data_IF_908060458631
#
_entry.id   IF_908060458631
#
_cell.length_a   1.000
_cell.length_b   1.000
_cell.length_c   1.000
_cell.angle_alpha   90.00
_cell.angle_beta   90.00
_cell.angle_gamma   90.00
#
_symmetry.space_group_name_H-M   'P 1'
#
loop_
_entity.id
_entity.type
_entity.pdbx_description
1 polymer ?
#
# COMPACT_ATOMS: atom_id res chain seq x y z
N UNK A 1 5.86 4.29 6.54
CA UNK A 1 5.18 5.71 6.56
C UNK A 1 4.02 5.92 5.78
N UNK A 2 4.34 5.84 3.99
CA UNK A 2 3.51 5.59 3.11
C UNK A 2 1.86 4.84 3.48
N UNK A 3 2.01 3.81 3.93
CA UNK A 3 0.92 2.72 4.45
C UNK A 3 -0.21 3.77 5.47
N UNK A 4 0.96 4.15 6.55
CA UNK A 4 0.01 4.64 7.68
C UNK A 4 0.01 6.15 7.15
N UNK A 5 -0.10 7.17 6.30
CA UNK A 5 -0.44 8.50 5.64
C UNK A 5 -1.80 7.95 5.02
N UNK A 6 -2.31 7.07 4.39
CA UNK A 6 -3.48 6.73 3.64
C UNK A 6 -4.47 6.94 3.91
N UNK A 7 -5.24 7.08 5.21
CA UNK A 7 -6.18 6.88 6.11
C UNK A 7 -7.01 8.56 6.41
N UNK A 8 -5.61 9.72 6.01
CA UNK A 8 -5.96 11.07 5.89
C UNK A 8 -6.82 11.44 4.55
N UNK A 9 -6.85 10.99 3.58
CA UNK A 9 -7.56 12.09 2.19
C UNK A 9 -8.90 11.49 2.34
N UNK A 10 -9.47 9.98 2.39
CA UNK A 10 -10.62 9.47 2.80
C UNK A 10 -11.32 9.93 4.65
N UNK A 11 -10.79 10.02 5.37
CA UNK A 11 -11.34 10.29 6.43
C UNK A 11 -11.09 12.21 6.06
N UNK A 12 -10.90 13.05 5.92
CA UNK A 12 -11.37 14.40 5.22
C UNK A 12 -12.52 14.36 4.07
N UNK A 13 -12.36 13.44 3.31
CA UNK A 13 -13.84 12.93 2.64
C UNK A 13 -14.88 12.41 3.31
N UNK A 14 -14.84 11.64 4.11
CA UNK A 14 -15.57 11.45 5.58
C UNK A 14 -16.50 12.72 6.47
N UNK A 15 -15.38 13.63 6.73
CA UNK A 15 -15.98 14.65 7.20
C UNK A 15 -16.32 15.71 6.52
N UNK A 16 -16.11 15.39 5.20
CA UNK A 16 -17.22 16.63 3.98
C UNK A 16 -18.34 15.88 3.98
N UNK A 17 -18.17 14.67 4.11
CA UNK A 17 -19.62 13.82 3.67
C UNK A 17 -20.83 13.95 4.67
N UNK A 18 -19.85 13.64 6.13
CA UNK A 18 -20.73 13.21 7.22
C UNK A 18 -20.76 14.14 8.40
N UNK A 19 -20.23 15.06 8.14
CA UNK A 19 -19.92 16.03 9.16
C UNK A 19 -18.83 15.48 10.21
N UNK A 20 -17.98 16.23 11.60
CA UNK A 20 -17.31 15.61 12.22
C UNK A 20 -18.08 14.67 13.26
N UNK A 21 -19.60 14.75 13.14
CA UNK A 21 -20.12 13.98 14.59
C UNK A 21 -20.99 12.58 13.87
N UNK A 22 -20.79 12.69 12.60
CA UNK A 22 -21.07 11.54 11.56
C UNK A 22 -19.34 10.82 11.26
N UNK A 23 -18.77 11.11 11.42
CA UNK A 23 -17.27 10.74 11.07
C UNK A 23 -16.46 9.88 12.67
N UNK A 24 -17.24 10.45 13.52
CA UNK A 24 -17.12 9.83 14.60
C UNK A 24 -17.67 8.91 15.20
N UNK A 25 -19.27 8.47 14.62
CA UNK A 25 -19.99 7.67 14.65
C UNK A 25 -19.95 6.23 14.41
N UNK A 26 -20.70 5.21 14.94
CA UNK A 26 -20.20 3.73 14.41
C UNK A 26 -20.73 3.89 12.55
N UNK A 27 -19.88 2.72 12.46
CA UNK A 27 -20.40 2.53 10.56
C UNK A 27 -21.75 1.69 10.96
N UNK A 28 -22.86 2.40 9.83
CA UNK A 28 -23.87 2.40 9.52
C UNK A 28 -24.38 2.05 8.04
N UNK A 29 -25.00 1.00 7.87
CA UNK A 29 -25.47 1.02 6.52
C UNK A 29 -26.69 1.99 6.10
N UNK A 30 -27.36 2.94 6.45
CA UNK A 30 -27.75 4.27 6.39
C UNK A 30 -26.93 5.43 6.07
N UNK A 31 -25.63 5.43 6.42
CA UNK A 31 -24.31 6.23 6.20
C UNK A 31 -24.03 6.49 4.43
N UNK A 32 -24.47 8.11 4.80
CA UNK A 32 -24.13 8.47 3.37
C UNK A 32 -22.68 7.98 2.55
N UNK A 33 -22.72 7.61 1.23
CA UNK A 33 -21.62 6.91 0.71
C UNK A 33 -20.40 7.99 0.54
N UNK A 34 -19.30 7.33 0.88
CA UNK A 34 -17.98 8.18 0.63
C UNK A 34 -17.75 8.40 -1.25
N UNK A 35 -17.44 9.54 -1.13
CA UNK A 35 -16.85 9.82 -3.09
C UNK A 35 -16.03 8.59 -3.38
N UNK A 36 -16.27 8.13 -4.76
CA UNK A 36 -16.19 7.04 -5.82
C UNK A 36 -14.09 7.12 -4.89
N UNK A 37 -13.39 7.96 -5.08
CA UNK A 37 -12.68 7.70 -5.27
C UNK A 37 -11.87 7.96 -4.20
N UNK A 38 -12.57 7.99 -2.81
CA UNK A 38 -12.21 7.77 -1.60
C UNK A 38 -12.46 6.21 -1.00
N UNK A 39 -13.71 5.67 -1.71
CA UNK A 39 -14.05 4.69 -1.73
C UNK A 39 -12.68 2.96 -2.25
N UNK A 40 -12.03 3.83 -3.44
CA UNK A 40 -11.23 3.27 -4.28
C UNK A 40 -9.66 3.15 -3.65
N UNK A 41 -9.68 4.73 -2.40
CA UNK A 41 -8.38 4.92 -1.59
C UNK A 41 -8.43 4.37 -0.62
N UNK A 42 -9.60 3.83 0.00
CA UNK A 42 -9.92 2.79 0.93
C UNK A 42 -9.27 1.28 0.67
N UNK A 43 -9.73 0.99 -0.64
CA UNK A 43 -9.13 -0.52 -0.93
C UNK A 43 -7.68 -0.76 -1.70
N UNK A 44 -7.39 0.69 -2.04
CA UNK A 44 -5.81 1.00 -2.44
C UNK A 44 -4.77 0.50 -0.57
N UNK A 45 -5.52 1.30 -0.01
CA UNK A 45 -4.81 1.27 1.51
C UNK A 45 -4.83 -0.13 2.02
N UNK A 46 -6.09 -0.96 1.98
CA UNK A 46 -6.42 -2.14 2.33
C UNK A 46 -5.04 -3.30 1.64
N UNK A 47 -4.90 -3.19 0.70
CA UNK A 47 -4.10 -3.50 -0.41
C UNK A 47 -2.53 -3.40 -0.34
N UNK A 48 -2.43 -1.73 0.54
CA UNK A 48 -0.78 -1.39 0.90
C UNK A 48 -0.50 -2.46 2.55
N UNK A 49 -1.29 -2.37 3.04
CA UNK A 49 -1.41 -3.11 4.32
C UNK A 49 -0.96 -4.48 3.99
N UNK A 50 -1.67 -5.63 3.43
CA UNK A 50 -1.48 -6.53 3.09
C UNK A 50 -0.56 -7.20 2.83
N UNK A 51 0.59 -5.96 1.45
CA UNK A 51 2.04 -6.20 1.13
C UNK A 51 2.66 -5.44 1.78
N UNK A 52 2.45 -4.97 2.57
CA UNK A 52 3.45 -4.72 3.98
C UNK A 52 3.58 -5.32 5.21
N UNK A 53 2.75 -6.63 5.06
CA UNK A 53 2.53 -7.62 6.01
C UNK A 53 3.45 -8.58 5.61
N UNK A 54 4.16 -8.56 4.24
CA UNK A 54 4.45 -9.52 3.18
C UNK A 54 6.15 -8.90 3.62
N UNK A 55 6.28 -7.54 3.27
CA UNK A 55 7.41 -7.16 2.71
C UNK A 55 8.54 -6.74 3.95
N UNK A 56 7.89 -6.47 5.28
CA UNK A 56 8.43 -6.10 6.53
C UNK A 56 9.14 -6.92 6.82
N UNK A 57 8.59 -8.38 7.22
CA UNK A 57 9.57 -9.73 7.52
C UNK A 57 10.90 -9.92 6.73
N UNK A 58 10.47 -10.04 5.60
CA UNK A 58 11.61 -9.62 4.32
C UNK A 58 12.24 -9.36 4.57
N UNK A 59 12.30 -8.02 5.06
CA UNK A 59 13.28 -7.36 5.50
C UNK A 59 14.00 -7.71 6.48
N UNK A 60 12.91 -7.34 7.41
CA UNK A 60 13.63 -7.66 8.47
C UNK A 60 14.59 -9.00 9.11
N UNK A 61 14.28 -10.31 7.85
CA UNK A 61 14.93 -11.21 8.30
C UNK A 61 16.62 -10.65 7.58
N UNK A 62 16.35 -9.83 6.48
CA UNK A 62 17.59 -9.95 5.99
C UNK A 62 18.29 -9.26 6.31
N UNK A 63 17.79 -7.65 7.27
CA UNK A 63 18.89 -7.08 8.30
C UNK A 63 19.53 -7.94 9.43
N UNK A 64 18.65 -8.62 10.07
CA UNK A 64 18.56 -10.02 10.81
C UNK A 64 20.42 -10.41 10.87
N UNK A 65 20.12 -11.06 9.45
CA UNK A 65 21.05 -11.98 9.28
C UNK A 65 22.04 -10.97 8.27
N UNK A 66 22.49 -10.13 8.85
CA UNK A 66 23.40 -9.03 8.54
C UNK A 66 23.64 -8.91 6.51
N UNK A 67 22.37 -9.15 5.90
CA UNK A 67 22.18 -9.03 4.73
C UNK A 67 22.53 -8.17 3.74
N UNK A 68 22.64 -7.29 3.30
CA UNK A 68 22.75 -6.38 2.33
C UNK A 68 23.33 -5.95 1.11
N UNK A 69 22.90 -6.22 0.05
CA UNK A 69 23.50 -5.96 -0.91
C UNK A 69 22.97 -4.96 -2.49
N UNK A 70 23.48 -4.55 -3.36
CA UNK A 70 22.52 -3.49 -4.21
C UNK A 70 21.20 -4.20 -4.73
N UNK A 71 20.85 -5.65 -4.64
CA UNK A 71 19.93 -5.80 -4.99
C UNK A 71 19.08 -5.85 -4.10
N UNK A 72 18.66 -6.08 -3.08
CA UNK A 72 18.02 -6.08 -2.04
C UNK A 72 17.64 -4.16 -1.61
N UNK A 73 18.60 -3.39 -1.65
CA UNK A 73 18.85 -1.98 -1.65
C UNK A 73 17.88 -1.30 -2.49
N UNK A 74 18.00 -2.17 -3.88
CA UNK A 74 17.09 -1.84 -5.22
C UNK A 74 16.10 -2.29 -5.10
N UNK A 75 15.15 -3.49 -4.89
CA UNK A 75 14.34 -4.12 -4.39
C UNK A 75 13.49 -3.63 -3.36
N UNK A 76 14.13 -2.86 -2.45
CA UNK A 76 13.55 -1.83 -1.37
C UNK A 76 12.73 -0.93 -1.95
N UNK A 77 13.91 -0.03 -2.68
CA UNK A 77 13.41 0.57 -3.44
C UNK A 77 12.25 0.62 -4.57
N UNK A 78 12.71 -0.09 -5.27
CA UNK A 78 11.24 -0.37 -6.02
C UNK A 78 10.22 -1.25 -5.60
N UNK A 79 10.13 -1.46 -4.26
CA UNK A 79 8.90 -1.61 -4.07
C UNK A 79 8.28 -0.24 -3.40
N UNK A 80 8.56 0.64 -3.15
CA UNK A 80 8.29 1.60 -2.54
C UNK A 80 7.91 2.25 -3.28
N UNK A 81 8.62 2.66 -4.93
CA UNK A 81 7.99 3.26 -6.08
C UNK A 81 6.94 2.72 -6.52
N UNK A 82 6.70 1.64 -6.51
CA UNK A 82 5.94 0.79 -7.28
C UNK A 82 4.31 0.72 -6.47
N UNK A 83 4.36 0.70 -5.15
CA UNK A 83 3.18 1.45 -4.08
C UNK A 83 3.05 2.21 -4.06
N UNK A 84 3.52 3.56 -4.49
CA UNK A 84 3.45 4.87 -4.46
C UNK A 84 2.43 4.95 -5.55
N UNK A 85 3.35 4.43 -7.03
CA UNK A 85 2.72 4.57 -8.15
C UNK A 85 1.05 3.56 -8.21
N UNK A 86 0.96 2.09 -8.00
CA UNK A 86 -0.66 1.92 -7.41
C UNK A 86 -1.05 2.70 -6.60
N UNK A 87 -0.85 2.95 -5.50
CA UNK A 87 -1.52 3.82 -4.81
C UNK A 87 -2.62 5.05 -5.90
N UNK A 88 -1.72 5.60 -6.33
CA UNK A 88 -1.85 7.22 -7.29
C UNK A 88 -2.75 6.64 -8.46
N UNK A 89 -2.55 5.61 -9.20
CA UNK A 89 -2.91 4.76 -10.12
C UNK A 89 -4.71 4.11 -9.95
N UNK A 90 -4.46 3.84 -9.03
CA UNK A 90 -5.77 2.86 -7.95
C UNK A 90 -6.83 4.11 -7.41
N UNK A 91 -6.34 5.23 -6.90
CA UNK A 91 -7.49 6.21 -6.64
C UNK A 91 -8.10 7.09 -8.06
N UNK A 92 -6.94 7.59 -8.96
CA UNK A 92 -7.57 7.98 -9.75
C UNK A 92 -8.85 7.16 -10.81
N UNK A 93 -8.48 5.21 -10.60
CA UNK A 93 -9.44 4.56 -11.37
C UNK A 93 -9.40 4.13 -12.70
N UNK A 94 -7.63 4.12 -12.90
CA UNK A 94 -7.17 3.45 -14.43
C UNK A 94 -7.00 2.07 -14.01
N UNK A 95 -7.90 1.44 -14.88
CA UNK A 95 -7.48 0.27 -15.02
C UNK A 95 -6.62 -0.36 -15.50
N UNK A 96 -6.14 -1.52 -14.90
CA UNK A 96 -4.92 -2.51 -15.96
C UNK A 96 -3.34 -1.55 -15.67
N UNK A 97 -2.91 -0.17 -15.45
CA UNK A 97 -1.85 0.07 -14.61
C UNK A 97 -1.86 -0.39 -13.17
N UNK A 98 -2.79 -0.53 -12.36
CA UNK A 98 -2.48 -0.95 -11.29
C UNK A 98 -2.02 -2.34 -11.17
N UNK A 99 -3.00 -3.49 -11.68
CA UNK A 99 -2.07 -4.28 -12.47
C UNK A 99 -0.24 -4.30 -12.28
N UNK A 100 0.23 -3.76 -12.77
CA UNK A 100 1.20 -3.68 -13.72
C UNK A 100 2.53 -2.98 -12.75
N UNK A 101 1.61 -1.79 -11.73
CA UNK A 101 2.56 -1.44 -10.74
C UNK A 101 2.22 -2.65 -9.30
N UNK A 102 1.22 -3.25 -9.38
CA UNK A 102 1.08 -3.97 -8.53
C UNK A 102 2.28 -5.34 -8.73
N UNK A 103 2.45 -5.85 -9.70
CA UNK A 103 3.58 -6.84 -10.39
C UNK A 103 4.19 -6.42 -10.07
N UNK A 104 4.88 -5.42 -10.60
CA UNK A 104 6.64 -4.62 -10.04
C UNK A 104 6.63 -4.86 -9.24
N UNK A 105 5.73 -4.22 -7.75
CA UNK A 105 5.95 -4.46 -6.44
C UNK A 105 6.02 -6.10 -5.82
N UNK A 106 5.49 -6.83 -6.54
CA UNK A 106 5.69 -8.42 -5.78
C UNK A 106 6.81 -8.49 -6.61
N UNK A 107 7.52 -8.34 -7.57
CA UNK A 107 8.61 -9.12 -8.08
C UNK A 107 9.95 -8.31 -7.49
N UNK A 108 9.92 -7.38 -6.42
CA UNK A 108 10.85 -7.08 -5.71
C UNK A 108 10.45 -7.46 -4.39
N UNK A 109 9.65 -7.68 -4.09
CA UNK A 109 9.48 -8.92 -3.27
C UNK A 109 9.82 -10.32 -3.19
N UNK A 110 9.67 -10.91 -4.32
CA UNK A 110 10.38 -11.97 -4.75
C UNK A 110 12.03 -12.20 -5.09
N UNK A 111 12.59 -10.43 -5.34
CA UNK A 111 13.65 -10.67 -5.17
C UNK A 111 14.72 -10.75 -3.52
N UNK A 112 13.49 -9.98 -2.95
CA UNK A 112 14.12 -10.10 -1.26
C UNK A 112 13.80 -11.41 -0.64
N UNK A 113 12.97 -12.37 -1.53
CA UNK A 113 12.61 -14.01 -0.86
C UNK A 113 13.95 -14.30 -1.37
N UNK A 114 14.58 -14.33 -2.62
CA UNK A 114 15.20 -15.27 -3.17
C UNK A 114 16.81 -14.66 -2.70
N UNK A 115 17.06 -13.41 -2.15
CA UNK A 115 18.03 -13.14 -1.60
C UNK A 115 18.37 -13.76 0.19
N UNK A 116 16.82 -14.10 0.76
CA UNK A 116 17.29 -14.63 1.72
C UNK A 116 17.91 -15.96 1.80
N UNK A 117 17.76 -16.79 0.38
CA UNK A 117 18.34 -18.18 0.35
C UNK A 117 19.68 -17.99 -0.67
N UNK A 118 20.29 -16.42 -0.67
CA UNK A 118 21.52 -15.93 -1.17
C UNK A 118 21.37 -16.96 -2.48
N UNK A 119 20.75 -16.37 -3.14
CA UNK A 119 20.67 -17.32 -4.78
C UNK A 119 20.60 -15.68 -5.45
N UNK A 120 20.60 -14.69 -5.15
CA UNK A 120 20.79 -13.15 -5.78
C UNK A 120 21.68 -12.11 -5.24
#
# INVERSE_FOLDING_TARGET
>A
MLTGLLWIPYIINRCQVRGLSGTMDNPSRNAKPHAEWATRLMFAHDNAVENLVIFAPLVLILNAADYSTQWTVLACAVYFWSRLAHLIVYTIGLPVFRTLAFTVGFLAQAVLALAIFKVV
#
